data_IF_524155908002
#
_entry.id   IF_524155908002
#
_cell.length_a   1.000
_cell.length_b   1.000
_cell.length_c   1.000
_cell.angle_alpha   90.00
_cell.angle_beta   90.00
_cell.angle_gamma   90.00
#
_symmetry.space_group_name_H-M   'P 1'
#
loop_
_entity.id
_entity.type
_entity.pdbx_description
1 polymer ?
#
# COMPACT_ATOMS: atom_id res chain seq x y z
N UNK A 1 -0.71 -7.82 4.51
CA UNK A 1 -1.45 -8.36 3.74
C UNK A 1 -1.11 -8.03 2.33
N UNK A 2 -0.31 -8.53 1.65
CA UNK A 2 0.47 -8.25 0.05
C UNK A 2 -0.56 -9.00 -1.29
N UNK A 3 -0.98 -7.82 -2.36
CA UNK A 3 -2.17 -8.51 -3.09
C UNK A 3 -1.30 -7.90 -4.45
N UNK A 4 -1.38 -8.45 -5.71
CA UNK A 4 -1.17 -8.15 -7.01
C UNK A 4 -1.74 -7.70 -8.00
N UNK A 5 -3.25 -7.64 -7.21
CA UNK A 5 -4.43 -7.12 -8.19
C UNK A 5 -5.17 -5.76 -7.11
N UNK A 6 -5.96 -5.41 -7.37
CA UNK A 6 -6.33 -3.86 -7.11
C UNK A 6 -8.24 -4.12 -7.01
N UNK A 7 -8.91 -5.24 -7.09
CA UNK A 7 -10.29 -4.75 -7.21
C UNK A 7 -10.78 -4.13 -6.51
N UNK A 8 -12.20 -3.98 -6.52
CA UNK A 8 -12.90 -3.14 -6.10
C UNK A 8 -13.14 -3.37 -3.92
N UNK A 9 -12.54 -2.90 -2.97
CA UNK A 9 -12.28 -2.97 -2.17
C UNK A 9 -11.99 -3.84 -1.99
N UNK A 10 -11.12 -4.83 -2.52
CA UNK A 10 -11.02 -6.34 -2.72
C UNK A 10 -10.18 -6.77 -1.07
N UNK A 11 -9.52 -5.92 -0.65
CA UNK A 11 -8.62 -6.35 1.12
C UNK A 11 -10.11 -5.93 1.82
N UNK A 12 -11.00 -4.66 2.21
CA UNK A 12 -12.14 -5.05 2.75
C UNK A 12 -12.92 -6.04 3.03
N UNK A 13 -13.13 -6.82 1.38
CA UNK A 13 -14.00 -7.80 1.22
C UNK A 13 -13.06 -9.39 1.38
N UNK A 14 -11.70 -9.54 1.36
CA UNK A 14 -11.24 -10.58 1.51
C UNK A 14 -11.29 -10.90 3.45
N UNK A 15 -11.17 -9.51 4.36
CA UNK A 15 -11.59 -9.95 5.39
C UNK A 15 -12.89 -10.33 5.89
N UNK A 16 -13.85 -9.31 5.12
CA UNK A 16 -15.44 -9.63 5.38
C UNK A 16 -15.66 -11.07 5.24
N UNK A 17 -15.50 -11.75 3.90
CA UNK A 17 -15.42 -13.27 3.65
C UNK A 17 -14.89 -14.15 4.49
N UNK A 18 -14.03 -14.09 5.63
CA UNK A 18 -13.55 -14.74 6.60
C UNK A 18 -14.17 -14.22 8.36
N UNK A 19 -15.44 -13.33 8.31
CA UNK A 19 -15.74 -12.82 9.12
C UNK A 19 -15.24 -11.58 10.13
N UNK A 20 -14.30 -11.10 9.43
CA UNK A 20 -13.61 -9.90 10.22
C UNK A 20 -13.96 -8.57 9.88
N UNK A 21 -13.92 -7.21 10.69
CA UNK A 21 -14.30 -6.43 9.66
C UNK A 21 -12.58 -5.24 9.91
N UNK A 22 -12.62 -4.90 8.73
CA UNK A 22 -11.80 -3.74 8.63
C UNK A 22 -11.71 -2.49 8.87
N UNK A 23 -11.40 -2.30 10.35
CA UNK A 23 -11.29 -1.07 10.72
C UNK A 23 -10.77 -0.13 10.45
N UNK A 24 -9.03 -0.08 10.17
CA UNK A 24 -8.05 0.96 9.50
C UNK A 24 -7.49 -0.28 8.11
N UNK A 25 -7.14 0.42 7.19
CA UNK A 25 -6.66 0.14 6.18
C UNK A 25 -5.59 1.46 5.73
N UNK A 26 -3.81 0.97 5.66
CA UNK A 26 -3.01 1.58 5.36
C UNK A 26 -2.11 0.80 4.79
N UNK A 27 -1.70 1.71 3.55
CA UNK A 27 -0.62 0.86 2.63
C UNK A 27 0.67 1.44 2.39
N UNK A 28 1.23 0.70 3.05
CA UNK A 28 3.08 1.00 3.72
C UNK A 28 4.40 0.69 2.44
N UNK A 29 3.61 0.27 1.44
CA UNK A 29 4.39 -0.69 0.64
C UNK A 29 3.57 -0.65 -1.14
N UNK A 30 4.61 -0.20 -2.03
CA UNK A 30 4.18 -0.63 -3.61
C UNK A 30 5.28 -1.29 -4.43
N UNK A 31 5.44 -2.27 -4.90
CA UNK A 31 6.55 -2.78 -4.98
C UNK A 31 7.54 -2.77 -4.21
N UNK A 32 8.95 -2.18 -4.72
CA UNK A 32 9.97 -2.23 -4.31
C UNK A 32 10.11 -0.91 -3.12
N UNK A 33 9.16 -0.25 -3.68
CA UNK A 33 8.74 1.36 -3.16
C UNK A 33 7.86 1.12 -1.62
N UNK A 34 9.12 1.78 -0.87
CA UNK A 34 8.38 1.81 0.48
C UNK A 34 7.88 3.05 1.73
N UNK A 35 6.72 3.48 2.23
CA UNK A 35 6.56 4.66 2.54
C UNK A 35 7.78 4.99 3.40
N UNK A 36 8.06 6.35 3.38
CA UNK A 36 9.14 6.69 4.69
C UNK A 36 8.13 7.66 5.63
N UNK A 37 8.52 6.44 6.84
CA UNK A 37 8.49 7.13 8.15
C UNK A 37 8.40 8.08 8.46
N UNK A 38 8.97 9.13 8.15
CA UNK A 38 9.17 10.36 8.45
C UNK A 38 8.08 11.25 7.80
N UNK A 39 7.79 10.77 6.89
CA UNK A 39 6.87 11.59 5.95
C UNK A 39 5.51 11.71 6.20
N UNK A 40 4.73 13.19 6.85
CA UNK A 40 3.56 13.25 7.57
C UNK A 40 2.69 13.26 6.64
N UNK A 41 1.59 12.65 6.90
CA UNK A 41 0.16 12.43 5.98
C UNK A 41 -0.55 13.97 5.00
N UNK A 42 -0.47 13.28 4.43
CA UNK A 42 -0.70 14.46 2.95
C UNK A 42 1.11 15.40 2.68
N UNK A 43 1.87 14.44 2.64
CA UNK A 43 3.17 15.63 2.74
C UNK A 43 3.85 14.58 1.31
N UNK A 44 4.61 14.69 0.57
CA UNK A 44 5.55 13.87 -0.76
C UNK A 44 6.81 13.69 -0.51
N UNK A 45 7.47 12.85 -1.24
CA UNK A 45 8.91 13.64 -1.19
C UNK A 45 9.00 13.04 -3.22
N UNK A 46 9.95 13.48 -3.65
CA UNK A 46 10.99 12.21 -4.76
C UNK A 46 11.53 11.26 -4.61
N UNK A 47 10.89 10.17 -5.86
CA UNK A 47 11.64 8.82 -5.17
C UNK A 47 13.12 8.88 -6.00
N UNK A 48 13.95 7.99 -4.95
CA UNK A 48 15.44 7.91 -5.22
C UNK A 48 15.30 7.38 -6.83
N UNK A 49 16.71 7.25 -7.28
CA UNK A 49 17.00 6.44 -8.61
C UNK A 49 16.37 4.91 -8.37
N UNK A 50 17.10 4.54 -7.42
CA UNK A 50 16.31 3.33 -7.32
C UNK A 50 15.17 2.49 -7.30
N UNK A 51 14.37 3.21 -6.50
CA UNK A 51 13.21 3.28 -6.41
C UNK A 51 12.25 3.46 -7.87
N UNK A 52 13.04 4.11 -8.94
CA UNK A 52 12.56 4.41 -10.18
C UNK A 52 12.73 3.38 -10.88
N UNK A 53 14.12 2.58 -10.76
CA UNK A 53 14.31 1.39 -11.64
C UNK A 53 13.20 0.52 -10.91
N UNK A 54 13.59 0.21 -9.89
CA UNK A 54 12.44 -0.84 -9.78
C UNK A 54 11.01 -0.78 -10.12
N UNK A 55 10.12 0.21 -10.76
CA UNK A 55 8.80 0.55 -11.30
C UNK A 55 8.93 0.00 -12.75
N UNK A 56 10.54 0.01 -13.55
CA UNK A 56 10.14 0.64 -14.55
C UNK A 56 9.82 -0.92 -15.41
#
# INVERSE_FOLDING_TARGET
VTIYEGRYHQIKRMFHAVGNRVTALHRERMGGITLDSNLAPGAYRHLSREEIESVQ
#
